data_IF_926874486843
#
_entry.id   IF_926874486843
#
_cell.length_a   1.000
_cell.length_b   1.000
_cell.length_c   1.000
_cell.angle_alpha   90.00
_cell.angle_beta   90.00
_cell.angle_gamma   90.00
#
_symmetry.space_group_name_H-M   'P 1'
#
loop_
_entity.id
_entity.type
_entity.pdbx_description
1 polymer ?
#
# COMPACT_ATOMS: atom_id res chain seq x y z
N UNK A 1 11.86 -2.07 -30.45
CA UNK A 1 11.10 -3.58 -30.19
C UNK A 1 11.25 -4.07 -28.69
N UNK A 2 9.90 -4.92 -28.05
CA UNK A 2 10.14 -4.71 -26.79
C UNK A 2 10.77 -6.11 -26.25
N UNK A 3 11.90 -6.01 -25.49
CA UNK A 3 12.76 -7.23 -25.25
C UNK A 3 12.70 -7.38 -23.63
N UNK A 4 11.48 -7.19 -23.38
CA UNK A 4 11.13 -7.73 -21.81
C UNK A 4 10.62 -8.33 -21.56
N UNK A 5 10.19 -9.28 -22.13
CA UNK A 5 9.01 -10.31 -21.77
C UNK A 5 9.40 -11.46 -22.58
N UNK A 6 9.36 -12.52 -21.90
CA UNK A 6 9.70 -14.15 -22.09
C UNK A 6 9.27 -14.36 -23.41
N UNK A 7 10.06 -14.75 -24.47
CA UNK A 7 9.44 -15.46 -25.75
C UNK A 7 8.78 -16.41 -25.73
N UNK A 8 8.91 -17.41 -24.51
CA UNK A 8 8.24 -18.94 -24.76
C UNK A 8 6.91 -18.45 -24.05
N UNK A 9 6.80 -17.78 -22.96
CA UNK A 9 5.77 -17.85 -22.24
C UNK A 9 4.70 -16.05 -22.18
N UNK A 10 5.03 -15.19 -22.91
CA UNK A 10 5.14 -13.92 -22.45
C UNK A 10 4.08 -13.19 -21.15
N UNK A 11 4.18 -13.92 -20.31
CA UNK A 11 3.78 -13.78 -19.17
C UNK A 11 5.02 -12.81 -18.34
N UNK A 12 6.20 -14.04 -18.01
CA UNK A 12 7.06 -13.53 -17.05
C UNK A 12 8.30 -12.41 -18.12
N UNK A 13 8.73 -11.94 -17.18
CA UNK A 13 10.16 -11.21 -17.43
C UNK A 13 11.12 -12.00 -18.29
N UNK A 14 11.64 -11.27 -19.37
CA UNK A 14 12.78 -12.11 -19.95
C UNK A 14 13.93 -11.30 -19.17
N UNK A 15 14.98 -12.05 -18.51
CA UNK A 15 16.13 -12.41 -17.87
C UNK A 15 17.45 -12.65 -18.73
N UNK A 16 17.03 -13.92 -19.46
CA UNK A 16 17.63 -14.85 -20.13
C UNK A 16 18.14 -14.49 -21.45
N UNK A 17 18.96 -14.69 -22.13
CA UNK A 17 19.36 -15.23 -23.80
C UNK A 17 20.10 -16.29 -23.64
N UNK A 18 19.21 -17.25 -24.39
CA UNK A 18 20.19 -19.22 -25.40
C UNK A 18 20.77 -18.39 -26.29
N UNK A 19 22.46 -18.29 -26.44
CA UNK A 19 22.67 -17.91 -27.59
C UNK A 19 22.64 -18.99 -28.42
N UNK A 20 22.28 -20.25 -28.15
CA UNK A 20 22.52 -21.76 -28.70
C UNK A 20 21.18 -21.50 -29.72
N UNK A 21 19.54 -21.36 -28.61
CA UNK A 21 18.77 -20.96 -29.52
C UNK A 21 18.41 -19.97 -29.97
N UNK A 22 19.01 -18.72 -29.78
CA UNK A 22 18.35 -17.58 -29.99
C UNK A 22 17.36 -17.16 -29.49
N UNK A 23 16.96 -17.46 -28.27
CA UNK A 23 15.90 -17.16 -27.45
C UNK A 23 16.27 -16.56 -26.29
N UNK A 24 15.18 -15.79 -26.15
CA UNK A 24 14.87 -14.41 -24.85
C UNK A 24 14.01 -15.03 -23.86
N UNK A 25 14.21 -15.75 -22.62
CA UNK A 25 13.68 -16.51 -21.82
C UNK A 25 13.40 -15.80 -20.58
N UNK A 26 12.45 -16.09 -19.64
CA UNK A 26 12.26 -15.51 -18.19
C UNK A 26 12.91 -17.88 -18.06
N UNK A 27 13.78 -17.22 -16.49
CA UNK A 27 14.33 -18.71 -15.86
C UNK A 27 13.45 -19.97 -15.73
N UNK A 28 12.48 -19.46 -15.75
CA UNK A 28 11.40 -20.79 -15.46
C UNK A 28 11.56 -21.76 -17.01
N UNK A 29 10.91 -20.81 -17.83
CA UNK A 29 10.79 -21.28 -19.33
C UNK A 29 12.47 -21.65 -19.76
N UNK A 30 13.46 -21.04 -19.40
CA UNK A 30 14.67 -21.94 -19.75
C UNK A 30 14.86 -22.96 -18.89
N UNK A 31 14.79 -23.04 -17.76
CA UNK A 31 14.48 -24.42 -16.85
C UNK A 31 14.26 -25.44 -17.52
N UNK A 32 12.85 -25.62 -18.22
CA UNK A 32 11.92 -26.37 -18.52
C UNK A 32 12.58 -26.58 -20.07
N UNK A 33 13.35 -25.95 -20.66
CA UNK A 33 13.35 -26.10 -21.88
C UNK A 33 14.96 -26.37 -22.05
N UNK A 34 15.93 -26.24 -21.31
CA UNK A 34 17.65 -26.58 -21.02
C UNK A 34 17.69 -27.07 -20.36
N UNK A 35 16.86 -28.17 -19.11
CA UNK A 35 16.98 -28.74 -17.50
C UNK A 35 18.48 -30.06 -18.30
N UNK A 36 18.10 -30.35 -19.49
CA UNK A 36 18.96 -31.77 -19.36
C UNK A 36 19.97 -31.48 -20.56
N UNK A 37 20.41 -30.46 -21.16
CA UNK A 37 21.08 -30.15 -22.26
C UNK A 37 22.28 -29.68 -21.83
N UNK A 38 23.40 -29.83 -21.36
CA UNK A 38 24.92 -29.32 -21.55
C UNK A 38 25.53 -28.46 -22.50
N UNK A 39 24.96 -28.11 -23.68
CA UNK A 39 25.32 -27.73 -24.66
C UNK A 39 24.66 -26.14 -25.02
N UNK A 40 23.97 -25.68 -23.89
CA UNK A 40 22.93 -24.49 -23.96
C UNK A 40 23.87 -23.23 -23.21
N UNK A 41 24.21 -22.64 -24.17
CA UNK A 41 25.31 -21.63 -23.60
C UNK A 41 23.90 -20.19 -23.36
N UNK A 42 23.48 -19.83 -21.97
CA UNK A 42 22.62 -19.15 -21.45
C UNK A 42 23.63 -17.54 -20.91
N UNK A 43 22.89 -16.49 -21.53
CA UNK A 43 23.74 -15.09 -20.79
C UNK A 43 22.58 -14.34 -20.31
N UNK A 44 22.86 -13.29 -18.84
CA UNK A 44 21.77 -12.89 -18.61
C UNK A 44 21.54 -11.10 -19.30
N UNK A 45 20.53 -11.16 -19.69
CA UNK A 45 20.28 -9.92 -19.85
C UNK A 45 20.50 -8.63 -19.06
N UNK A 46 21.28 -7.63 -19.80
CA UNK A 46 21.93 -6.24 -18.95
C UNK A 46 20.80 -5.86 -18.49
N UNK A 47 20.21 -5.85 -16.86
CA UNK A 47 19.48 -4.91 -16.68
C UNK A 47 19.72 -3.15 -17.05
N UNK A 48 18.92 -2.99 -17.86
CA UNK A 48 18.85 -1.35 -17.92
C UNK A 48 18.73 -0.58 -16.57
N UNK A 49 19.59 -0.40 -15.77
CA UNK A 49 19.37 -0.07 -14.31
C UNK A 49 18.30 1.34 -14.38
N UNK A 50 17.15 1.62 -14.36
CA UNK A 50 16.58 2.53 -14.41
C UNK A 50 16.73 3.19 -13.01
N UNK A 51 17.59 4.00 -12.74
CA UNK A 51 18.09 4.96 -11.92
C UNK A 51 16.40 5.80 -12.17
N UNK A 52 16.08 6.09 -10.68
CA UNK A 52 14.43 7.16 -10.90
C UNK A 52 15.58 8.06 -11.30
N UNK A 53 14.98 8.93 -12.35
CA UNK A 53 15.46 10.45 -12.78
C UNK A 53 14.92 11.41 -11.98
N UNK A 54 15.73 12.38 -11.76
CA UNK A 54 15.60 13.50 -11.06
C UNK A 54 13.67 13.57 -11.06
N UNK A 55 12.93 13.43 -12.45
CA UNK A 55 12.08 13.55 -12.25
C UNK A 55 10.60 12.70 -11.84
N UNK A 56 11.61 11.35 -11.61
CA UNK A 56 10.31 10.47 -11.10
C UNK A 56 10.67 11.00 -9.36
N UNK A 57 11.73 11.29 -8.75
CA UNK A 57 11.67 11.92 -7.82
C UNK A 57 10.77 12.82 -7.02
N UNK A 58 10.91 13.77 -8.33
CA UNK A 58 9.94 14.97 -7.98
C UNK A 58 8.67 14.75 -7.63
N UNK A 59 8.30 13.65 -8.77
CA UNK A 59 6.77 13.39 -9.04
C UNK A 59 6.49 12.97 -7.69
N UNK A 60 7.29 12.23 -6.96
CA UNK A 60 7.06 11.13 -5.76
C UNK A 60 6.73 12.23 -5.24
N UNK A 61 7.85 12.92 -4.64
CA UNK A 61 7.90 14.21 -3.29
C UNK A 61 6.33 15.59 -3.37
N UNK A 62 6.04 15.31 -4.94
CA UNK A 62 4.84 16.21 -5.07
C UNK A 62 3.89 15.41 -4.31
N UNK A 63 3.56 14.00 -5.08
CA UNK A 63 2.49 12.93 -4.50
C UNK A 63 2.28 13.12 -3.20
N UNK A 64 3.43 12.52 -2.32
CA UNK A 64 3.78 12.82 -0.66
C UNK A 64 3.13 14.04 -0.06
N UNK A 65 3.53 15.21 -0.86
CA UNK A 65 3.28 16.62 -0.45
C UNK A 65 1.44 16.57 -0.30
N UNK A 66 0.85 16.45 -1.73
CA UNK A 66 -0.54 16.09 -1.95
C UNK A 66 -1.08 15.56 -0.45
N UNK A 67 -0.68 14.30 -0.57
CA UNK A 67 -1.13 13.21 0.31
C UNK A 67 -1.04 14.07 1.69
N UNK A 68 -0.34 14.44 1.93
CA UNK A 68 -0.14 15.38 3.42
C UNK A 68 -1.76 16.25 3.58
N UNK A 69 -1.81 17.07 2.45
CA UNK A 69 -2.41 17.71 2.54
C UNK A 69 -3.61 17.31 2.49
N UNK A 70 -4.02 15.95 1.80
CA UNK A 70 -5.23 15.52 1.91
C UNK A 70 -5.46 14.67 3.17
N UNK A 71 -4.54 14.82 4.08
CA UNK A 71 -4.68 14.05 5.27
C UNK A 71 -5.15 14.96 6.37
N UNK A 72 -4.53 16.10 6.06
CA UNK A 72 -4.77 17.43 7.02
C UNK A 72 -6.22 17.73 6.86
N UNK A 73 -6.68 17.98 5.66
CA UNK A 73 -7.94 18.46 5.75
C UNK A 73 -8.97 17.21 5.64
N UNK A 74 -8.63 15.71 5.76
CA UNK A 74 -9.99 15.11 6.38
C UNK A 74 -10.00 14.72 8.25
N UNK A 75 -8.50 15.12 8.56
CA UNK A 75 -8.37 15.57 10.25
C UNK A 75 -9.50 16.61 10.59
N UNK A 76 -9.09 18.03 9.48
CA UNK A 76 -10.15 18.80 10.07
C UNK A 76 -11.62 18.92 9.45
N UNK A 77 -12.10 17.84 8.92
CA UNK A 77 -13.58 17.69 8.32
C UNK A 77 -13.53 16.48 10.06
N UNK A 78 -13.09 15.69 10.17
CA UNK A 78 -13.63 14.92 11.46
C UNK A 78 -13.75 15.49 12.46
N UNK A 79 -12.53 16.45 12.69
CA UNK A 79 -13.09 17.30 14.22
C UNK A 79 -13.91 18.11 13.70
N UNK A 80 -14.32 19.10 12.69
CA UNK A 80 -16.01 19.64 12.60
C UNK A 80 -17.35 18.82 12.29
N UNK A 81 -17.12 17.33 12.19
CA UNK A 81 -17.69 16.39 12.03
C UNK A 81 -18.05 16.04 13.83
N UNK A 82 -17.57 15.83 14.55
CA UNK A 82 -17.44 15.25 16.03
C UNK A 82 -18.21 16.58 16.97
N UNK A 83 -17.81 18.00 16.35
CA UNK A 83 -18.38 19.04 17.20
C UNK A 83 -20.10 19.31 17.10
N UNK A 84 -20.42 19.00 15.39
CA UNK A 84 -21.58 19.26 14.96
C UNK A 84 -22.07 18.08 15.94
N UNK A 85 -21.85 16.81 16.11
CA UNK A 85 -22.36 15.46 17.29
C UNK A 85 -22.26 16.00 18.32
N UNK A 86 -21.71 16.30 18.75
CA UNK A 86 -21.52 17.08 20.13
C UNK A 86 -22.85 17.61 20.65
N UNK A 87 -23.06 19.32 19.58
CA UNK A 87 -23.90 20.02 19.70
C UNK A 87 -25.24 19.39 19.43
N UNK A 88 -25.10 18.85 18.65
CA UNK A 88 -26.52 17.76 18.34
C UNK A 88 -27.32 16.94 19.47
N UNK A 89 -26.38 16.27 20.38
CA UNK A 89 -26.39 15.42 22.04
C UNK A 89 -26.95 16.20 22.76
N UNK A 90 -25.97 17.50 22.87
CA UNK A 90 -26.76 18.78 23.77
C UNK A 90 -27.73 19.38 23.55
N UNK A 91 -28.44 19.47 22.53
CA UNK A 91 -29.55 20.20 22.49
C UNK A 91 -30.20 19.25 22.41
N UNK A 92 -30.90 17.82 21.90
CA UNK A 92 -31.24 16.25 22.48
C UNK A 92 -31.62 16.47 23.43
N UNK A 93 -30.33 16.20 24.82
CA UNK A 93 -30.50 16.69 25.87
C UNK A 93 -31.59 17.54 26.67
N UNK A 94 -30.95 19.09 26.19
CA UNK A 94 -31.98 20.12 26.73
C UNK A 94 -33.37 19.80 26.48
N UNK A 95 -33.41 19.25 25.08
CA UNK A 95 -34.58 18.72 24.92
C UNK A 95 -35.45 18.01 25.77
N UNK A 96 -35.06 16.66 26.15
CA UNK A 96 -35.53 16.11 27.08
C UNK A 96 -35.65 16.17 28.50
N UNK A 97 -34.53 16.95 28.61
CA UNK A 97 -34.49 17.72 30.24
C UNK A 97 -35.53 18.59 30.24
N UNK A 98 -35.98 19.84 29.27
CA UNK A 98 -37.41 20.08 29.38
C UNK A 98 -38.51 19.64 29.37
N UNK A 99 -38.88 18.27 28.60
CA UNK A 99 -39.66 17.47 28.54
C UNK A 99 -40.02 16.61 29.87
N UNK A 100 -38.65 16.36 30.71
CA UNK A 100 -38.89 15.99 32.05
C UNK A 100 -39.81 16.40 33.16
N UNK A 101 -39.10 18.14 33.05
CA UNK A 101 -39.78 19.45 33.66
C UNK A 101 -41.36 19.53 33.46
N UNK A 102 -41.55 19.67 32.34
CA UNK A 102 -42.75 19.64 31.77
C UNK A 102 -43.85 18.62 32.22
N UNK A 103 -43.10 17.23 32.39
CA UNK A 103 -44.01 16.26 33.14
C UNK A 103 -44.06 16.46 34.20
N UNK A 104 -43.05 16.65 35.29
CA UNK A 104 -43.17 16.94 36.28
C UNK A 104 -43.89 17.91 36.62
N UNK A 105 -44.02 19.13 36.69
CA UNK A 105 -44.88 20.06 36.42
C UNK A 105 -46.57 19.92 36.47
N UNK A 106 -46.58 18.93 35.54
CA UNK A 106 -48.04 17.59 35.44
C UNK A 106 -48.23 17.15 36.09
N UNK A 107 -47.30 16.54 36.78
CA UNK A 107 -47.69 15.11 37.85
C UNK A 107 -47.82 16.25 39.30
N UNK A 108 -47.14 16.96 39.15
CA UNK A 108 -47.16 18.00 40.45
C UNK A 108 -48.50 18.79 40.69
N UNK A 109 -49.16 19.18 39.45
CA UNK A 109 -50.39 19.68 39.22
C UNK A 109 -51.67 18.50 39.85
N UNK A 110 -51.62 17.48 39.01
CA UNK A 110 -52.53 16.77 39.28
C UNK A 110 -52.52 16.01 40.69
N UNK A 111 -51.24 15.84 40.93
CA UNK A 111 -51.49 15.88 42.66
C UNK A 111 -51.92 16.51 43.66
N UNK A 112 -51.59 17.73 43.58
CA UNK A 112 -52.17 19.23 44.07
C UNK A 112 -53.94 18.80 43.28
N UNK A 113 -54.39 18.68 42.46
CA UNK A 113 -55.48 18.72 42.21
C UNK A 113 -55.66 17.46 42.64
N UNK A 114 -55.50 15.94 42.97
CA UNK A 114 -56.32 15.32 43.98
C UNK A 114 -56.64 15.57 44.96
N UNK A 115 -55.29 16.25 45.92
CA UNK A 115 -55.54 16.69 47.43
C UNK A 115 -56.83 17.40 46.96
N UNK A 116 -57.00 18.65 46.28
CA UNK A 116 -58.04 19.64 46.61
C UNK A 116 -59.53 18.61 46.77
N UNK A 117 -59.31 17.92 45.42
CA UNK A 117 -60.34 16.49 45.51
C UNK A 117 -60.72 15.86 46.74
N UNK A 118 -59.87 15.76 47.21
CA UNK A 118 -60.22 14.83 48.56
C UNK A 118 -60.76 15.97 49.64
N UNK A 119 -60.26 17.03 49.72
CA UNK A 119 -60.69 18.18 50.79
C UNK A 119 -61.98 18.91 49.94
N UNK A 120 -62.55 18.48 48.56
CA UNK A 120 -63.92 19.30 48.50
C UNK A 120 -64.60 18.27 47.96
N UNK A 121 -65.79 17.20 48.42
CA UNK A 121 -67.04 16.75 47.87
C UNK A 121 -67.99 17.55 47.07
N UNK A 122 -67.60 18.26 46.14
CA UNK A 122 -68.61 19.24 45.28
C UNK A 122 -68.70 18.39 44.21
N UNK A 123 -69.83 17.84 43.38
CA UNK A 123 -69.86 16.81 42.85
C UNK A 123 -69.36 17.32 41.42
N UNK A 124 -68.30 15.99 40.83
CA UNK A 124 -67.12 15.69 39.92
C UNK A 124 -68.05 15.97 38.57
N UNK A 125 -67.77 16.77 38.03
CA UNK A 125 -68.61 16.59 36.58
C UNK A 125 -67.90 15.69 35.16
N UNK A 126 -68.37 14.23 35.80
CA UNK A 126 -68.06 12.61 35.14
C UNK A 126 -67.83 13.51 33.81
N UNK A 127 -68.97 14.10 32.92
CA UNK A 127 -69.19 14.01 31.60
C UNK A 127 -67.73 14.64 31.14
N UNK A 128 -67.08 16.14 31.75
CA UNK A 128 -66.03 16.87 31.38
C UNK A 128 -64.80 15.91 31.40
N UNK A 129 -64.84 15.17 32.50
CA UNK A 129 -63.36 13.72 32.61
C UNK A 129 -63.74 13.06 31.63
N UNK A 130 -64.62 12.28 31.64
CA UNK A 130 -64.86 11.17 30.25
C UNK A 130 -64.42 12.06 29.03
N UNK A 131 -65.15 13.41 28.48
CA UNK A 131 -64.40 14.00 27.23
C UNK A 131 -62.61 13.77 27.08
N UNK A 132 -61.92 14.53 28.00
CA UNK A 132 -60.98 14.58 28.22
C UNK A 132 -60.05 13.29 28.49
N UNK A 133 -60.44 12.26 29.57
CA UNK A 133 -60.04 10.98 29.03
C UNK A 133 -60.08 10.42 27.35
N UNK A 134 -61.22 10.18 26.86
CA UNK A 134 -61.40 9.98 25.69
C UNK A 134 -60.36 10.84 24.54
N UNK A 135 -60.29 12.48 24.72
CA UNK A 135 -59.17 13.00 23.85
C UNK A 135 -58.05 11.90 23.96
N UNK A 136 -57.95 12.14 25.15
CA UNK A 136 -55.89 11.88 25.58
C UNK A 136 -56.66 10.11 25.42
N UNK A 137 -56.96 9.25 25.30
CA UNK A 137 -56.91 8.23 24.55
C UNK A 137 -56.84 8.18 23.05
N UNK A 138 -57.61 9.13 22.27
CA UNK A 138 -57.10 9.31 20.81
C UNK A 138 -56.06 9.93 21.03
N UNK A 139 -54.98 10.56 21.38
CA UNK A 139 -53.88 11.21 21.24
C UNK A 139 -52.96 9.82 21.49
N UNK A 140 -52.88 9.13 22.41
CA UNK A 140 -52.39 8.33 23.07
C UNK A 140 -52.19 7.67 21.62
N UNK A 141 -52.88 6.91 20.96
CA UNK A 141 -53.15 5.66 20.19
C UNK A 141 -52.74 6.52 18.77
N UNK A 142 -52.33 7.40 18.49
CA UNK A 142 -51.95 8.65 17.16
C UNK A 142 -50.45 8.22 17.34
N UNK A 143 -49.99 8.25 18.64
CA UNK A 143 -48.49 8.69 19.35
C UNK A 143 -47.70 7.28 19.03
N UNK A 144 -48.57 7.05 19.99
CA UNK A 144 -47.98 5.01 19.55
C UNK A 144 -48.14 4.89 18.26
N UNK A 145 -48.91 4.75 16.96
CA UNK A 145 -48.85 4.71 15.83
C UNK A 145 -47.60 5.51 14.89
N UNK A 146 -47.40 6.79 15.61
CA UNK A 146 -46.13 7.39 15.40
C UNK A 146 -45.07 6.49 15.59
N UNK A 147 -44.85 6.33 16.45
CA UNK A 147 -43.57 5.99 17.31
C UNK A 147 -43.35 4.05 17.11
N UNK A 148 -44.54 3.29 16.60
CA UNK A 148 -44.06 2.47 16.14
C UNK A 148 -43.68 2.33 14.35
N UNK A 149 -44.25 3.35 13.70
CA UNK A 149 -43.72 3.55 12.46
C UNK A 149 -42.16 3.91 12.33
N UNK A 150 -41.72 5.09 13.36
CA UNK A 150 -40.08 5.76 13.28
C UNK A 150 -39.66 4.25 13.72
N UNK A 151 -40.13 3.37 14.63
CA UNK A 151 -39.36 2.12 15.06
C UNK A 151 -38.99 1.41 14.07
N UNK A 152 -40.19 1.32 12.89
CA UNK A 152 -39.72 0.25 11.80
C UNK A 152 -39.11 1.27 10.96
N UNK A 153 -38.74 2.27 10.60
CA UNK A 153 -38.08 2.81 10.26
C UNK A 153 -36.14 2.98 10.24
N UNK A 154 -36.42 3.04 11.77
CA UNK A 154 -35.14 2.48 12.00
C UNK A 154 -34.61 1.50 12.28
N UNK A 155 -35.03 0.78 12.50
CA UNK A 155 -35.12 -1.47 11.95
C UNK A 155 -34.37 -0.87 10.75
N UNK A 156 -35.33 -0.81 9.47
CA UNK A 156 -34.66 -0.87 8.19
C UNK A 156 -33.57 -0.16 8.23
N UNK A 157 -33.49 1.05 8.71
CA UNK A 157 -32.15 1.77 8.66
C UNK A 157 -30.83 1.12 9.15
N UNK A 158 -31.15 0.19 10.42
CA UNK A 158 -30.00 -0.62 10.95
C UNK A 158 -29.83 -1.59 10.37
N UNK A 159 -30.78 -2.41 9.33
CA UNK A 159 -30.46 -3.58 9.09
C UNK A 159 -29.30 -3.11 7.76
N UNK A 160 -29.64 -1.82 6.81
CA UNK A 160 -28.92 -1.00 5.87
C UNK A 160 -27.62 -0.93 5.92
N UNK A 161 -27.49 -0.25 7.46
CA UNK A 161 -25.98 -0.28 8.02
C UNK A 161 -25.13 -1.70 8.61
N UNK A 162 -25.95 -2.26 8.86
CA UNK A 162 -25.00 -3.75 9.26
C UNK A 162 -24.42 -4.25 7.96
N UNK A 163 -25.35 -4.54 6.95
CA UNK A 163 -24.67 -4.68 5.52
C UNK A 163 -23.76 -3.68 4.91
N UNK A 164 -23.83 -2.07 5.12
CA UNK A 164 -22.56 -1.80 4.78
C UNK A 164 -21.22 -2.05 5.63
N UNK A 165 -21.19 -2.38 6.85
CA UNK A 165 -20.40 -2.53 8.03
C UNK A 165 -19.65 -3.57 7.38
N UNK A 166 -20.78 -4.88 7.39
CA UNK A 166 -20.36 -6.31 6.13
C UNK A 166 -19.52 -6.12 5.12
N UNK A 167 -20.13 -5.12 4.67
CA UNK A 167 -19.43 -4.77 2.68
C UNK A 167 -17.76 -4.38 3.37
N UNK A 168 -17.79 -3.57 4.11
CA UNK A 168 -16.60 -2.72 4.49
C UNK A 168 -15.67 -3.87 5.11
N UNK A 169 -16.26 -4.47 6.14
CA UNK A 169 -15.18 -5.90 6.74
C UNK A 169 -14.44 -6.55 5.44
N UNK A 170 -15.04 -6.85 4.73
CA UNK A 170 -14.41 -7.74 3.62
C UNK A 170 -13.73 -7.11 2.09
N UNK A 171 -13.81 -5.67 2.43
CA UNK A 171 -13.19 -5.00 1.81
C UNK A 171 -11.52 -4.63 2.46
N UNK A 172 -11.71 -4.38 3.89
CA UNK A 172 -11.10 -4.24 4.57
C UNK A 172 -9.52 -5.66 4.87
N UNK A 173 -9.96 -6.95 4.87
CA UNK A 173 -9.92 -8.10 4.75
C UNK A 173 -8.82 -8.36 3.29
N UNK A 174 -9.06 -7.92 2.03
CA UNK A 174 -8.49 -7.67 0.99
C UNK A 174 -7.55 -6.52 0.89
N UNK A 175 -7.65 -5.57 1.50
CA UNK A 175 -6.43 -4.75 1.31
C UNK A 175 -5.71 -5.02 2.35
N UNK A 176 -5.61 -5.78 3.49
CA UNK A 176 -4.69 -6.16 4.68
C UNK A 176 -4.16 -7.42 3.83
N UNK A 177 -4.67 -8.49 2.73
CA UNK A 177 -3.97 -9.41 2.20
C UNK A 177 -3.14 -8.73 1.37
N UNK A 178 -3.51 -7.65 0.74
CA UNK A 178 -2.94 -7.46 -0.65
C UNK A 178 -1.42 -6.57 0.32
N UNK A 179 -1.67 -5.82 1.40
CA UNK A 179 -0.66 -5.28 1.88
C UNK A 179 0.34 -6.21 2.33
N UNK A 180 -0.16 -7.47 3.12
CA UNK A 180 0.94 -8.43 3.58
C UNK A 180 1.58 -9.07 1.89
N UNK A 181 0.89 -9.12 0.91
CA UNK A 181 1.78 -9.46 -0.23
C UNK A 181 2.71 -8.48 -0.74
N UNK A 182 2.64 -7.09 -0.32
CA UNK A 182 2.94 -6.21 -1.02
C UNK A 182 4.17 -6.00 -0.23
N UNK A 183 4.12 -6.14 1.46
CA UNK A 183 5.24 -6.53 2.11
C UNK A 183 6.30 -7.73 2.01
N UNK A 184 6.16 -9.09 0.93
CA UNK A 184 6.90 -10.03 1.19
C UNK A 184 7.38 -9.88 -0.49
N UNK A 185 6.88 -8.78 -1.33
CA UNK A 185 8.03 -8.44 -2.46
C UNK A 185 8.49 -7.49 -2.09
N UNK A 186 8.27 -6.27 -1.18
CA UNK A 186 9.01 -5.55 -0.82
C UNK A 186 10.39 -6.53 -0.50
N UNK A 187 10.52 -7.36 0.66
CA UNK A 187 11.43 -8.23 1.14
C UNK A 187 12.27 -9.20 0.17
N UNK A 188 11.54 -9.13 -0.40
CA UNK A 188 12.56 -9.90 -1.80
C UNK A 188 13.42 -8.69 -2.65
N UNK A 189 12.58 -7.75 -3.00
CA UNK A 189 13.38 -6.63 -3.52
C UNK A 189 14.33 -6.22 -2.74
N UNK A 190 14.37 -5.68 -1.08
CA UNK A 190 15.42 -5.76 -0.15
C UNK A 190 16.60 -6.32 -0.53
N UNK A 191 15.98 -8.02 -0.44
CA UNK A 191 17.44 -8.99 -0.41
C UNK A 191 17.77 -9.12 -1.63
N UNK A 192 17.11 -8.72 -2.75
CA UNK A 192 18.06 -8.50 -4.05
C UNK A 192 18.95 -7.53 -4.19
N UNK A 193 18.52 -6.30 -3.47
CA UNK A 193 19.44 -4.97 -3.29
C UNK A 193 20.32 -5.21 -2.69
N UNK A 194 20.02 -5.55 -1.60
CA UNK A 194 21.66 -6.08 -0.37
C UNK A 194 22.56 -6.67 -1.36
N UNK A 195 22.29 -8.07 -2.30
CA UNK A 195 23.01 -8.97 -2.93
C UNK A 195 24.02 -8.11 -4.22
N UNK A 196 23.00 -7.69 -4.88
CA UNK A 196 23.74 -6.61 -6.27
C UNK A 196 24.88 -5.77 -5.51
N UNK A 197 24.16 -5.49 -4.55
CA UNK A 197 25.50 -3.92 -3.56
C UNK A 197 26.81 -4.84 -3.13
N UNK A 198 26.49 -6.34 -2.61
CA UNK A 198 27.77 -7.01 -2.44
C UNK A 198 28.54 -7.75 -4.12
N UNK A 199 27.79 -7.70 -4.44
CA UNK A 199 28.78 -8.07 -6.29
C UNK A 199 29.11 -7.32 -6.47
N UNK A 200 28.60 -5.75 -6.70
CA UNK A 200 29.31 -4.74 -7.29
C UNK A 200 30.17 -4.41 -6.26
N UNK A 201 30.74 -4.37 -5.22
CA UNK A 201 31.65 -4.55 -4.00
C UNK A 201 32.79 -5.15 -4.56
N UNK A 202 32.26 -6.54 -4.47
CA UNK A 202 33.14 -7.45 -4.82
C UNK A 202 34.21 -7.28 -6.28
N UNK A 203 33.33 -6.64 -7.33
CA UNK A 203 33.79 -6.58 -8.85
C UNK A 203 34.61 -5.39 -8.36
N UNK A 204 34.48 -3.79 -7.82
CA UNK A 204 35.02 -2.73 -7.72
C UNK A 204 36.36 -3.45 -7.10
N UNK A 205 36.71 -4.49 -6.19
CA UNK A 205 37.51 -5.11 -5.17
C UNK A 205 38.47 -5.75 -6.43
N UNK A 206 38.34 -6.45 -6.81
CA UNK A 206 38.62 -7.25 -8.45
C UNK A 206 39.38 -6.42 -9.17
N UNK A 207 38.67 -4.88 -9.95
CA UNK A 207 38.58 -4.17 -10.45
C UNK A 207 40.38 -3.17 -10.05
N UNK A 208 40.22 -2.65 -8.84
CA UNK A 208 41.32 -2.08 -8.57
C UNK A 208 42.41 -2.97 -8.09
N UNK A 209 42.54 -4.45 -7.84
CA UNK A 209 43.50 -5.48 -7.44
C UNK A 209 44.00 -5.09 -9.41
N UNK A 210 43.42 -5.63 -10.61
CA UNK A 210 43.48 -5.38 -12.04
C UNK A 210 44.28 -4.46 -12.02
N UNK A 211 44.19 -2.93 -11.55
CA UNK A 211 44.19 -2.05 -12.24
C UNK A 211 45.56 -1.88 -11.39
N UNK A 212 46.78 -2.73 -10.37
CA UNK A 212 47.48 -2.54 -9.80
C UNK A 212 48.38 -3.61 -10.22
N UNK A 213 47.58 -4.91 -11.07
CA UNK A 213 48.41 -5.78 -11.72
C UNK A 213 49.24 -5.02 -12.68
N UNK A 214 47.98 -4.17 -13.46
CA UNK A 214 48.74 -3.49 -14.59
C UNK A 214 49.84 -2.48 -14.72
N UNK A 215 49.76 -1.84 -13.46
CA UNK A 215 50.65 -0.66 -13.05
C UNK A 215 51.90 -1.07 -12.72
N UNK A 216 52.01 -2.58 -11.83
CA UNK A 216 53.01 -3.10 -11.55
C UNK A 216 53.83 -3.93 -12.95
N UNK A 217 53.06 -4.50 -14.36
CA UNK A 217 53.43 -4.74 -15.23
C UNK A 217 53.45 -3.45 -16.28
N UNK A 218 53.44 -2.71 -16.08
CA UNK A 218 53.63 -1.14 -16.93
C UNK A 218 54.80 -1.02 -16.25
N UNK A 219 55.20 -0.79 -15.29
CA UNK A 219 56.55 -0.19 -14.20
C UNK A 219 58.16 -1.19 -14.91
N UNK A 220 57.28 -2.42 -14.98
CA UNK A 220 58.38 -3.54 -14.88
C UNK A 220 59.01 -3.23 -16.53
N UNK A 221 57.57 -3.19 -17.63
CA UNK A 221 58.38 -2.86 -18.75
C UNK A 221 58.61 -1.94 -19.09
N UNK A 222 58.26 -0.70 -18.32
CA UNK A 222 59.20 0.60 -18.57
C UNK A 222 60.84 0.71 -18.44
N UNK A 223 61.34 -0.35 -17.53
CA UNK A 223 62.41 -0.49 -16.56
C UNK A 223 63.21 -1.33 -17.30
N UNK A 224 62.24 -2.36 -18.23
CA UNK A 224 63.09 -4.11 -18.51
C UNK A 224 63.02 -3.99 -20.36
N UNK A 225 61.72 -3.16 -20.35
CA UNK A 225 61.14 -2.89 -22.01
C UNK A 225 62.79 -2.69 -22.97
N UNK A 226 63.52 -2.38 -23.12
CA UNK A 226 64.34 -2.05 -23.36
C UNK A 226 65.12 -3.18 -23.59
N UNK A 227 66.19 -3.70 -22.51
CA UNK A 227 66.84 -4.80 -22.64
C UNK A 227 66.41 -6.03 -23.36
N UNK A 228 64.73 -6.21 -23.23
CA UNK A 228 64.00 -7.08 -23.97
C UNK A 228 64.14 -7.36 -25.42
N UNK A 229 63.87 -5.83 -25.99
CA UNK A 229 64.06 -5.62 -27.80
C UNK A 229 65.29 -6.12 -27.80
N UNK A 230 66.68 -5.60 -27.20
CA UNK A 230 67.69 -5.72 -27.29
C UNK A 230 67.90 -7.43 -27.35
N UNK A 231 67.65 -8.01 -26.29
CA UNK A 231 67.74 -9.32 -26.02
C UNK A 231 67.35 -10.07 -27.97
N UNK A 232 65.95 -9.46 -27.66
CA UNK A 232 65.24 -10.08 -29.18
C UNK A 232 65.86 -9.35 -30.59
N UNK A 233 66.56 -8.28 -30.62
CA UNK A 233 66.97 -8.03 -32.05
C UNK A 233 68.25 -9.27 -32.00
N UNK A 234 69.01 -9.36 -30.89
CA UNK A 234 70.19 -10.44 -30.77
C UNK A 234 69.73 -11.75 -31.11
N UNK A 235 68.64 -11.76 -30.96
CA UNK A 235 68.11 -13.74 -31.17
C UNK A 235 68.03 -13.45 -32.53
N UNK A 236 67.12 -12.47 -32.96
CA UNK A 236 67.05 -12.38 -34.78
C UNK A 236 68.12 -12.68 -35.72
N UNK A 237 69.46 -11.50 -35.49
CA UNK A 237 70.33 -11.64 -35.71
C UNK A 237 71.15 -13.02 -35.96
N UNK A 238 71.12 -13.65 -34.95
CA UNK A 238 71.80 -14.87 -34.64
C UNK A 238 71.13 -16.09 -36.01
N UNK A 239 69.17 -15.84 -35.51
CA UNK A 239 68.52 -16.78 -36.26
C UNK A 239 68.64 -16.81 -37.59
N UNK A 240 68.78 -15.12 -38.11
CA UNK A 240 69.13 -15.19 -39.34
C UNK A 240 70.45 -15.46 -39.95
N UNK A 241 71.60 -15.24 -39.01
CA UNK A 241 73.29 -15.65 -39.63
C UNK A 241 72.86 -17.17 -39.56
N UNK A 242 72.10 -18.13 -38.80
CA UNK A 242 72.10 -19.62 -38.76
C UNK A 242 71.59 -20.22 -40.21
N UNK A 243 70.54 -19.24 -40.87
CA UNK A 243 69.63 -19.35 -41.36
C UNK A 243 70.56 -19.66 -42.69
N UNK A 244 71.46 -18.54 -43.05
CA UNK A 244 72.50 -17.56 -43.91
C UNK A 244 73.28 -19.04 -44.00
N UNK A 245 74.02 -19.71 -43.44
CA UNK A 245 74.73 -20.70 -42.91
C UNK A 245 74.50 -22.18 -43.21
N UNK A 246 72.99 -21.90 -42.97
CA UNK A 246 72.76 -23.32 -44.15
C UNK A 246 72.02 -23.19 -45.65
N UNK A 247 72.42 -22.34 -46.34
CA UNK A 247 72.11 -21.91 -47.86
C UNK A 247 73.04 -22.00 -48.43
N UNK A 248 74.39 -22.08 -47.68
CA UNK A 248 76.24 -21.88 -48.42
C UNK A 248 76.61 -23.62 -48.53
#
# INVERSE_FOLDING_TARGET
>A
MNKSKCQSCNKNIAILNCVTCSLILCYFCDEKLHSDKENHITTTLPFASQHPTQQNQSHLNQTIQQKRLELQELKDKEQKIAKIYQEKMLHAQKKYEQQINSLEERLQSASQFMNQMQDQVEEIDVDKMQNELEGLDKSLKLDIKKAEQEQSILQEKSKNADQLISKLQKATEIEQKQILKMNEVLAVFKACSEQLQKEKDLLMLDNEKLVGEVEIFAKFMAENGPLLEEIGRVKNEQQQQQQQQQQS
#
